data_IF_960725218452
#
_entry.id   IF_960725218452
#
_cell.length_a   1.000
_cell.length_b   1.000
_cell.length_c   1.000
_cell.angle_alpha   90.00
_cell.angle_beta   90.00
_cell.angle_gamma   90.00
#
_symmetry.space_group_name_H-M   'P 1'
#
loop_
_entity.id
_entity.type
_entity.pdbx_description
1 polymer ?
#
# COMPACT_ATOMS: atom_id res chain seq x y z
N UNK A 1 -1.44 30.78 55.53
CA UNK A 1 -2.54 30.22 54.16
C UNK A 1 -1.39 30.33 52.91
N UNK A 2 -0.34 29.25 53.20
CA UNK A 2 0.58 28.92 51.97
C UNK A 2 0.34 28.55 51.09
N UNK A 3 0.60 29.07 49.46
CA UNK A 3 0.18 28.84 48.14
C UNK A 3 0.25 27.61 47.99
N UNK A 4 -0.35 26.72 47.41
CA UNK A 4 -0.18 25.16 47.09
C UNK A 4 0.64 25.77 45.89
N UNK A 5 1.91 24.64 45.48
CA UNK A 5 2.82 24.71 44.13
C UNK A 5 1.76 23.84 42.90
N UNK A 6 2.04 24.58 41.55
CA UNK A 6 1.16 24.09 40.95
C UNK A 6 2.12 22.14 40.95
N UNK A 7 1.16 21.27 40.70
CA UNK A 7 1.61 19.77 40.34
C UNK A 7 1.75 20.09 38.64
N UNK A 8 3.33 19.74 38.47
CA UNK A 8 3.66 19.23 37.62
C UNK A 8 2.80 18.08 36.85
N UNK A 9 2.46 18.42 35.60
CA UNK A 9 1.65 16.76 34.79
C UNK A 9 2.26 16.49 33.79
N UNK A 10 3.94 16.57 34.32
CA UNK A 10 4.60 15.33 32.84
C UNK A 10 4.16 14.18 33.50
N UNK A 11 3.35 12.95 32.42
CA UNK A 11 3.02 12.29 32.30
C UNK A 11 4.39 11.51 32.28
N UNK A 12 4.80 10.95 33.24
CA UNK A 12 6.09 9.83 32.52
C UNK A 12 6.31 8.89 31.58
N UNK A 13 7.14 8.97 30.56
CA UNK A 13 6.52 7.88 29.44
C UNK A 13 6.86 6.32 30.18
N UNK A 14 6.21 5.48 29.36
CA UNK A 14 5.56 4.29 29.89
C UNK A 14 6.31 3.10 29.06
N UNK A 15 7.45 2.06 29.39
CA UNK A 15 8.27 1.50 28.81
C UNK A 15 7.49 0.15 28.41
N UNK A 16 6.04 0.06 28.89
CA UNK A 16 5.40 -1.34 28.81
C UNK A 16 4.38 -1.03 27.51
N UNK A 17 4.65 -1.12 26.30
CA UNK A 17 4.01 -1.80 25.68
C UNK A 17 4.29 -0.77 24.15
N UNK A 18 4.99 -1.61 23.19
CA UNK A 18 5.42 -0.50 21.91
C UNK A 18 4.20 -0.70 21.14
N UNK A 19 3.03 -1.97 21.25
CA UNK A 19 1.33 -1.77 20.96
C UNK A 19 0.44 -1.19 21.60
N UNK A 20 -0.31 -0.30 21.38
CA UNK A 20 -0.97 0.52 21.70
C UNK A 20 -2.23 -0.38 22.37
N UNK A 21 -1.92 -0.29 23.58
CA UNK A 21 -3.34 -0.30 24.85
C UNK A 21 -3.83 1.35 24.28
N UNK A 22 -5.49 0.51 24.54
CA UNK A 22 -6.89 1.64 24.56
C UNK A 22 -6.59 3.16 25.32
N UNK A 23 -6.18 4.18 25.16
CA UNK A 23 -6.41 5.25 26.06
C UNK A 23 -5.00 5.96 26.36
N UNK A 24 -3.86 5.71 25.60
CA UNK A 24 -2.48 5.86 25.87
C UNK A 24 -2.22 7.08 24.57
N UNK A 25 -2.03 8.38 25.01
CA UNK A 25 -2.04 9.35 24.09
C UNK A 25 -0.67 9.49 23.54
N UNK A 26 0.53 9.21 24.69
CA UNK A 26 1.93 9.22 23.92
C UNK A 26 2.60 8.09 25.37
N UNK A 27 3.43 6.42 24.11
CA UNK A 27 4.26 5.98 24.71
C UNK A 27 5.72 5.96 23.89
N UNK A 28 6.74 5.93 24.48
CA UNK A 28 8.23 5.76 23.82
C UNK A 28 8.04 4.11 23.65
N UNK A 29 8.12 4.07 22.23
CA UNK A 29 8.48 2.62 21.81
C UNK A 29 9.63 2.77 21.40
N UNK A 30 11.00 3.27 21.89
CA UNK A 30 12.49 3.51 21.57
C UNK A 30 13.00 1.95 21.89
N UNK A 31 12.68 1.24 23.05
CA UNK A 31 13.51 -0.37 23.28
C UNK A 31 13.11 -1.44 22.55
N UNK A 32 11.66 -0.89 21.79
CA UNK A 32 11.15 -2.08 20.45
C UNK A 32 11.91 -1.83 19.50
N UNK A 33 11.80 -0.96 18.58
CA UNK A 33 13.37 -0.60 17.99
C UNK A 33 14.18 -0.73 17.89
N UNK A 34 14.82 -0.81 19.23
CA UNK A 34 16.28 -1.25 19.61
C UNK A 34 16.39 -2.63 19.70
N UNK A 35 15.65 -3.75 19.73
CA UNK A 35 15.74 -5.16 19.23
C UNK A 35 16.34 -5.10 18.33
N UNK A 36 16.97 -6.42 18.11
CA UNK A 36 18.19 -7.12 17.57
C UNK A 36 17.57 -7.16 15.75
N UNK A 37 15.82 -7.89 16.22
CA UNK A 37 14.93 -7.97 15.09
C UNK A 37 14.93 -7.10 13.68
N UNK A 38 15.15 -5.41 14.47
CA UNK A 38 14.75 -4.51 13.87
C UNK A 38 15.65 -3.71 12.85
N UNK A 39 17.29 -3.74 12.90
CA UNK A 39 18.40 -3.37 12.14
C UNK A 39 18.17 -3.79 10.61
N UNK A 40 17.32 -4.83 10.68
CA UNK A 40 17.02 -5.59 9.28
C UNK A 40 16.07 -4.48 8.29
N UNK A 41 15.29 -3.84 9.15
CA UNK A 41 14.01 -3.18 8.59
C UNK A 41 14.64 -1.48 8.86
N UNK A 42 15.44 -1.33 9.01
CA UNK A 42 15.66 0.18 9.47
C UNK A 42 16.40 1.13 8.46
N UNK A 43 16.65 0.84 7.50
CA UNK A 43 16.94 1.18 6.33
C UNK A 43 16.85 2.95 5.80
N UNK A 44 17.76 3.69 6.13
CA UNK A 44 17.72 5.24 5.83
C UNK A 44 16.32 5.76 5.97
N UNK A 45 16.30 5.32 7.53
CA UNK A 45 14.91 6.43 7.90
C UNK A 45 15.22 7.79 8.24
N UNK A 46 15.97 8.12 8.68
CA UNK A 46 17.16 9.11 8.81
C UNK A 46 17.43 9.96 7.48
N UNK A 47 17.07 9.60 6.17
CA UNK A 47 17.57 10.20 5.30
C UNK A 47 16.70 11.48 5.11
N UNK A 48 17.59 12.58 4.93
CA UNK A 48 16.94 14.12 5.00
C UNK A 48 16.69 14.04 3.30
N UNK A 49 15.40 14.55 3.10
CA UNK A 49 14.66 14.49 1.99
C UNK A 49 15.37 15.21 0.92
N UNK A 50 15.48 15.02 -0.47
CA UNK A 50 15.60 15.57 -1.19
C UNK A 50 14.56 16.22 -2.35
N UNK A 51 15.11 17.48 -2.97
CA UNK A 51 14.02 18.15 -3.87
C UNK A 51 13.16 17.07 -4.27
N UNK A 52 12.01 17.69 -4.70
CA UNK A 52 10.89 17.05 -5.69
C UNK A 52 11.69 17.51 -6.96
N UNK A 53 11.30 16.56 -7.89
CA UNK A 53 11.09 17.91 -9.72
C UNK A 53 9.59 17.33 -9.76
N UNK A 54 9.01 18.83 -10.11
CA UNK A 54 7.80 19.13 -10.18
C UNK A 54 7.51 19.14 -11.57
N UNK A 55 6.52 18.43 -12.28
CA UNK A 55 5.75 17.86 -12.94
C UNK A 55 4.89 18.82 -13.85
N UNK A 56 5.12 19.41 -14.95
CA UNK A 56 4.32 20.81 -15.54
C UNK A 56 3.00 19.47 -16.39
N UNK A 57 1.50 21.07 -16.16
CA UNK A 57 0.42 20.73 -16.45
C UNK A 57 0.61 19.55 -17.74
N UNK A 58 1.08 19.67 -18.62
CA UNK A 58 1.09 18.90 -19.91
C UNK A 58 2.27 17.17 -19.66
N UNK A 59 2.87 17.04 -18.52
CA UNK A 59 3.18 15.87 -18.50
C UNK A 59 2.85 15.19 -17.52
N UNK A 60 1.15 15.65 -16.85
CA UNK A 60 0.60 14.33 -15.82
C UNK A 60 -0.68 14.54 -16.59
N UNK A 61 -1.78 13.43 -16.22
CA UNK A 61 -3.02 13.57 -16.39
C UNK A 61 -2.85 12.77 -18.06
N UNK A 62 -2.44 11.76 -18.38
CA UNK A 62 -2.05 11.66 -19.85
C UNK A 62 -1.80 10.05 -19.72
N UNK A 63 -1.96 9.04 -20.50
CA UNK A 63 -1.67 7.74 -20.85
C UNK A 63 -0.38 7.42 -21.53
N UNK A 64 1.09 6.81 -20.51
CA UNK A 64 2.05 6.58 -21.38
C UNK A 64 2.26 5.04 -21.87
N UNK A 65 2.31 4.81 -23.33
CA UNK A 65 1.60 3.59 -23.57
C UNK A 65 3.33 3.42 -23.82
N UNK A 66 4.06 2.74 -22.50
CA UNK A 66 5.26 2.28 -22.49
C UNK A 66 5.36 1.37 -21.44
N UNK A 67 6.33 0.31 -21.69
CA UNK A 67 6.62 -0.61 -20.60
C UNK A 67 7.29 0.15 -19.07
N UNK A 68 5.97 -0.21 -17.86
CA UNK A 68 6.63 -0.01 -16.37
C UNK A 68 7.51 -0.59 -16.19
N UNK A 69 8.30 -1.26 -16.36
CA UNK A 69 9.79 -1.98 -16.06
C UNK A 69 10.82 -0.80 -15.97
N UNK A 70 10.55 0.46 -17.28
CA UNK A 70 11.37 1.55 -17.12
C UNK A 70 10.89 3.12 -17.90
N UNK A 71 10.44 3.53 -16.94
CA UNK A 71 9.59 4.78 -16.43
C UNK A 71 10.27 6.02 -17.03
N UNK A 72 11.43 5.74 -18.19
CA UNK A 72 12.30 7.10 -18.52
C UNK A 72 11.72 8.22 -18.68
N UNK A 73 10.00 8.21 -19.12
CA UNK A 73 9.60 9.75 -19.03
C UNK A 73 9.01 10.43 -17.78
N UNK A 74 9.03 9.73 -17.04
CA UNK A 74 9.04 10.01 -15.64
C UNK A 74 10.37 10.41 -14.86
N UNK A 75 10.99 11.83 -14.23
CA UNK A 75 11.84 12.72 -13.82
C UNK A 75 11.71 11.57 -12.20
N UNK A 76 13.10 11.31 -11.71
CA UNK A 76 13.23 11.01 -10.32
C UNK A 76 12.28 12.16 -9.77
N UNK A 77 12.09 11.56 -8.53
CA UNK A 77 11.23 12.31 -7.54
C UNK A 77 10.08 13.50 -8.03
N UNK A 78 9.45 12.54 -8.66
CA UNK A 78 8.11 13.64 -9.59
C UNK A 78 6.66 12.98 -9.02
N UNK A 79 6.54 11.67 -8.62
CA UNK A 79 5.46 11.21 -7.89
C UNK A 79 5.12 11.13 -6.52
N UNK A 80 4.06 11.63 -6.02
CA UNK A 80 3.67 11.31 -4.78
C UNK A 80 3.01 10.05 -4.38
N UNK A 81 2.19 9.79 -5.24
CA UNK A 81 1.90 8.28 -4.82
C UNK A 81 1.98 7.55 -5.95
N UNK A 82 1.51 5.91 -5.51
CA UNK A 82 1.65 5.21 -6.74
C UNK A 82 0.57 4.12 -6.36
N UNK A 83 -0.19 3.96 -6.88
CA UNK A 83 -2.05 2.99 -6.38
C UNK A 83 -1.99 2.24 -7.58
N UNK A 84 -1.91 0.88 -7.54
CA UNK A 84 -1.93 0.04 -8.77
C UNK A 84 -2.55 -1.73 -8.15
N UNK A 85 -2.68 -2.54 -9.37
CA UNK A 85 -3.08 -3.80 -8.96
C UNK A 85 -2.63 -4.24 -10.04
N UNK A 86 -1.79 -5.27 -9.93
CA UNK A 86 -0.93 -5.89 -10.91
C UNK A 86 -1.09 -6.94 -11.59
N UNK A 87 -1.11 -7.35 -12.64
CA UNK A 87 -1.64 -8.73 -13.54
C UNK A 87 -1.43 -9.99 -12.49
N UNK A 88 -2.50 -10.90 -12.22
CA UNK A 88 -1.90 -11.41 -11.31
C UNK A 88 -1.61 -12.86 -12.25
N UNK A 89 -1.25 -13.08 -13.54
CA UNK A 89 -0.87 -14.23 -13.97
C UNK A 89 -1.33 -15.47 -14.04
N UNK A 90 -2.65 -15.65 -14.26
CA UNK A 90 -3.56 -16.46 -14.22
C UNK A 90 -4.61 -16.64 -15.46
N UNK A 91 -3.73 -16.49 -16.20
CA UNK A 91 -4.32 -16.81 -18.06
C UNK A 91 -5.88 -16.03 -18.28
N UNK A 92 -5.56 -14.93 -17.73
CA UNK A 92 -6.45 -13.75 -18.49
C UNK A 92 -6.12 -13.49 -19.92
N UNK A 93 -7.01 -12.47 -20.52
CA UNK A 93 -6.95 -12.40 -21.93
C UNK A 93 -5.52 -11.31 -22.15
N UNK A 94 -4.93 -10.71 -20.75
CA UNK A 94 -3.77 -9.80 -20.76
C UNK A 94 -2.82 -10.20 -19.84
N UNK A 95 -2.76 -11.46 -19.86
CA UNK A 95 -1.32 -12.05 -19.03
C UNK A 95 -0.95 -13.02 -20.38
N UNK A 96 0.62 -12.46 -20.10
CA UNK A 96 2.13 -13.10 -20.69
C UNK A 96 1.87 -14.69 -20.51
N UNK A 97 1.33 -14.93 -19.96
CA UNK A 97 1.94 -16.66 -19.33
C UNK A 97 3.55 -16.86 -18.74
N UNK A 98 3.49 -16.01 -17.91
CA UNK A 98 5.13 -15.80 -17.34
C UNK A 98 5.61 -16.93 -16.58
N UNK A 99 6.75 -17.86 -16.38
CA UNK A 99 6.57 -18.10 -15.35
C UNK A 99 7.51 -17.33 -14.21
N UNK A 100 7.32 -18.00 -12.43
CA UNK A 100 7.41 -17.10 -11.25
C UNK A 100 8.87 -16.52 -11.59
N UNK A 101 9.80 -17.00 -11.84
CA UNK A 101 10.84 -15.74 -12.05
C UNK A 101 10.76 -14.45 -12.89
N UNK A 102 9.85 -14.70 -13.98
CA UNK A 102 9.71 -13.76 -15.12
C UNK A 102 8.63 -12.96 -14.34
N UNK A 103 7.80 -13.16 -14.25
CA UNK A 103 6.78 -12.49 -12.90
C UNK A 103 7.54 -11.69 -12.06
N UNK A 104 8.19 -12.56 -11.07
CA UNK A 104 9.07 -11.72 -10.45
C UNK A 104 9.98 -10.45 -10.43
N UNK A 105 10.58 -10.71 -11.91
CA UNK A 105 11.33 -9.92 -12.15
C UNK A 105 10.83 -8.69 -12.89
N UNK A 106 9.69 -8.57 -13.69
CA UNK A 106 8.12 -7.95 -13.99
C UNK A 106 7.84 -6.98 -12.39
N UNK A 107 7.85 -7.08 -11.84
CA UNK A 107 7.18 -7.10 -10.31
C UNK A 107 8.82 -5.86 -9.81
N UNK A 108 9.78 -6.53 -9.72
CA UNK A 108 10.96 -5.88 -8.97
C UNK A 108 11.49 -4.94 -10.17
N UNK A 109 11.06 -4.97 -11.67
CA UNK A 109 12.10 -3.75 -11.90
C UNK A 109 10.78 -2.55 -12.48
N UNK A 110 9.52 -3.00 -12.04
CA UNK A 110 8.35 -2.31 -11.58
C UNK A 110 8.66 -1.22 -10.78
N UNK A 111 8.72 -2.01 -9.16
CA UNK A 111 9.43 -1.50 -8.04
C UNK A 111 10.40 -0.98 -8.06
N UNK A 112 11.14 -1.04 -8.63
CA UNK A 112 12.49 -0.13 -8.85
C UNK A 112 12.14 1.30 -9.08
N UNK A 113 11.79 0.99 -10.78
CA UNK A 113 11.51 2.48 -11.19
C UNK A 113 10.04 3.52 -10.44
N UNK A 114 9.18 2.64 -9.31
CA UNK A 114 8.47 3.68 -8.82
C UNK A 114 9.38 4.11 -7.70
N UNK A 115 10.36 3.28 -7.23
CA UNK A 115 11.03 3.73 -5.85
C UNK A 115 11.70 5.44 -6.75
N UNK A 116 12.65 4.99 -7.72
CA UNK A 116 13.31 5.92 -8.54
C UNK A 116 12.04 7.16 -8.64
N UNK A 117 11.02 7.23 -8.80
CA UNK A 117 9.70 8.02 -9.27
C UNK A 117 9.29 8.74 -8.42
N UNK A 118 9.11 8.34 -7.08
CA UNK A 118 8.69 8.47 -5.65
C UNK A 118 9.05 9.58 -5.37
N UNK A 119 8.86 10.54 -5.11
CA UNK A 119 9.52 11.68 -3.59
C UNK A 119 9.53 10.84 -2.62
N UNK A 120 10.88 11.60 -1.81
CA UNK A 120 11.30 10.77 -0.42
C UNK A 120 10.40 11.04 0.22
N UNK A 121 10.15 10.24 1.13
CA UNK A 121 8.71 10.59 1.93
C UNK A 121 7.07 9.30 0.87
N UNK A 122 7.53 9.20 -0.02
CA UNK A 122 6.20 8.97 -0.68
C UNK A 122 5.71 7.12 -0.12
N UNK A 123 4.65 6.92 -1.17
CA UNK A 123 3.78 6.25 -0.98
C UNK A 123 3.74 5.07 -1.91
N UNK A 124 3.53 3.79 -1.55
CA UNK A 124 3.11 2.91 -3.27
C UNK A 124 2.07 1.53 -2.55
N UNK A 125 1.03 1.73 -2.66
CA UNK A 125 -0.19 0.73 -2.36
C UNK A 125 0.03 -0.04 -3.27
N UNK A 126 -0.25 -1.41 -3.35
CA UNK A 126 -0.15 -2.71 -4.40
C UNK A 126 -1.07 -3.51 -3.79
N UNK A 127 -2.43 -3.61 -4.63
CA UNK A 127 -3.68 -4.13 -4.42
C UNK A 127 -3.19 -5.88 -5.58
N UNK A 128 -3.35 -6.65 -4.25
CA UNK A 128 -2.69 -8.19 -4.84
C UNK A 128 -3.57 -9.31 -4.23
N UNK A 129 -4.10 -10.08 -4.80
CA UNK A 129 -4.52 -11.30 -4.11
C UNK A 129 -4.11 -12.45 -4.61
N UNK A 130 -3.99 -13.63 -3.68
CA UNK A 130 -3.21 -15.01 -3.26
C UNK A 130 -3.95 -15.69 -4.58
N UNK A 131 -3.27 -16.52 -5.42
CA UNK A 131 -3.61 -17.56 -5.97
C UNK A 131 -3.37 -19.19 -5.87
N UNK A 132 -4.11 -19.57 -6.58
CA UNK A 132 -3.97 -21.16 -6.79
C UNK A 132 -4.55 -21.99 -4.96
N UNK A 133 -4.66 -23.02 -5.05
CA UNK A 133 -5.54 -24.06 -3.68
C UNK A 133 -4.20 -25.05 -3.67
N UNK A 134 -3.88 -26.15 -5.23
CA UNK A 134 -3.14 -26.79 -4.88
C UNK A 134 -1.76 -26.40 -6.34
N UNK A 135 -0.50 -26.04 -5.50
CA UNK A 135 -0.44 -25.34 -4.40
C UNK A 135 -1.23 -24.15 -4.48
N UNK A 136 -0.90 -23.35 -3.04
CA UNK A 136 -1.34 -22.10 -3.21
C UNK A 136 0.10 -21.31 -2.78
N UNK A 137 -0.12 -20.17 -3.72
CA UNK A 137 1.05 -19.26 -4.00
C UNK A 137 0.61 -17.81 -3.16
N UNK A 138 1.27 -17.60 -2.71
CA UNK A 138 1.19 -16.42 -1.65
C UNK A 138 1.80 -15.20 -2.47
N UNK A 139 0.92 -14.88 -3.64
CA UNK A 139 1.81 -13.52 -4.61
C UNK A 139 2.10 -12.29 -3.31
N UNK A 140 1.17 -11.71 -2.72
CA UNK A 140 1.43 -10.60 -1.50
C UNK A 140 2.62 -10.87 -0.76
N UNK A 141 3.19 -12.07 -0.62
CA UNK A 141 4.25 -12.23 0.34
C UNK A 141 5.93 -11.93 -0.69
N UNK A 142 5.48 -11.82 -2.07
CA UNK A 142 6.83 -12.42 -2.85
C UNK A 142 6.29 -10.85 -3.44
N UNK A 143 5.60 -10.04 -3.51
CA UNK A 143 5.72 -8.76 -3.60
C UNK A 143 6.21 -7.61 -2.43
N UNK A 144 5.85 -8.40 -1.27
CA UNK A 144 6.25 -7.23 -0.19
C UNK A 144 8.25 -7.73 -0.34
N UNK A 145 8.72 -9.29 -0.85
CA UNK A 145 9.75 -9.51 -1.18
C UNK A 145 10.71 -8.16 -2.12
N UNK A 146 10.27 -8.52 -3.28
CA UNK A 146 10.29 -6.82 -4.76
C UNK A 146 10.85 -5.98 -3.82
N UNK A 147 9.12 -5.31 -3.05
CA UNK A 147 9.32 -3.74 -3.04
C UNK A 147 10.34 -3.63 -1.71
N UNK A 148 10.84 -4.70 -0.99
CA UNK A 148 11.84 -4.52 0.19
C UNK A 148 13.30 -4.17 -0.66
N UNK A 149 13.35 -4.81 -1.66
CA UNK A 149 14.48 -5.36 -2.47
C UNK A 149 14.95 -3.85 -3.58
N UNK A 150 13.43 -2.96 -3.82
CA UNK A 150 13.66 -1.56 -4.10
C UNK A 150 14.25 -1.21 -3.57
N UNK A 151 14.37 -1.18 -1.50
CA UNK A 151 14.37 -0.12 -1.05
C UNK A 151 13.45 0.47 -0.11
N UNK A 152 11.93 0.00 -0.72
CA UNK A 152 11.01 0.59 -0.29
C UNK A 152 10.72 -0.21 2.02
N UNK A 153 10.03 0.54 2.47
CA UNK A 153 10.21 -0.11 3.78
C UNK A 153 8.23 -0.45 3.90
N UNK A 154 7.93 -1.22 4.18
CA UNK A 154 6.81 -1.93 4.36
C UNK A 154 5.92 -0.88 5.53
N UNK A 155 5.23 0.14 5.56
CA UNK A 155 4.02 0.50 6.33
C UNK A 155 2.80 -0.06 7.25
N UNK A 156 2.17 -1.16 6.63
CA UNK A 156 1.42 -2.01 6.96
C UNK A 156 0.66 -2.69 5.85
N UNK A 157 -0.30 -3.36 6.16
CA UNK A 157 -1.22 -4.32 5.36
C UNK A 157 -2.72 -3.72 5.58
N UNK A 158 -3.33 -3.57 4.56
CA UNK A 158 -5.03 -3.60 4.57
C UNK A 158 -5.79 -4.67 3.87
N UNK A 159 -6.30 -5.41 4.73
CA UNK A 159 -7.40 -6.29 3.89
C UNK A 159 -8.60 -5.93 3.43
N UNK A 160 -8.80 -5.79 1.88
CA UNK A 160 -10.09 -5.28 1.37
C UNK A 160 -11.11 -6.86 1.67
N UNK A 161 -12.17 -6.76 2.49
CA UNK A 161 -12.78 -7.54 2.78
C UNK A 161 -13.83 -7.32 1.50
N UNK A 162 -14.07 -8.04 1.09
CA UNK A 162 -15.53 -8.15 -0.07
C UNK A 162 -16.66 -8.05 0.12
N UNK A 163 -16.88 -8.45 1.19
CA UNK A 163 -18.06 -8.68 1.81
C UNK A 163 -19.47 -9.71 0.96
N UNK A 164 -20.14 -9.74 0.90
CA UNK A 164 -21.04 -10.28 0.37
C UNK A 164 -21.22 -10.30 -1.11
N UNK A 165 -19.99 -9.41 -1.54
CA UNK A 165 -19.94 -9.44 -3.01
C UNK A 165 -18.73 -10.40 -3.54
N UNK A 166 -18.23 -11.14 -2.73
CA UNK A 166 -17.26 -12.18 -2.68
C UNK A 166 -18.38 -13.02 -3.39
N UNK A 167 -18.17 -13.61 -4.91
CA UNK A 167 -18.98 -14.54 -5.31
C UNK A 167 -19.35 -16.12 -4.85
N UNK A 168 -20.29 -16.59 -4.68
CA UNK A 168 -20.48 -17.80 -4.14
C UNK A 168 -20.02 -19.18 -4.86
N UNK A 169 -18.58 -19.12 -4.80
CA UNK A 169 -17.95 -19.96 -5.28
C UNK A 169 -18.26 -21.19 -4.50
N UNK A 170 -18.75 -22.06 -4.83
CA UNK A 170 -19.15 -23.65 -4.61
C UNK A 170 -18.22 -24.73 -4.80
N UNK A 171 -16.65 -24.21 -4.80
CA UNK A 171 -15.66 -25.28 -5.13
C UNK A 171 -14.96 -25.81 -3.33
N UNK A 172 -15.90 -25.95 -2.53
CA UNK A 172 -15.77 -26.40 -1.21
C UNK A 172 -14.71 -27.20 -0.68
N UNK A 173 -14.02 -27.67 -1.68
CA UNK A 173 -13.13 -29.37 -1.56
C UNK A 173 -14.07 -30.13 -1.21
N UNK A 174 -13.82 -31.25 0.03
CA UNK A 174 -13.96 -31.91 0.71
C UNK A 174 -15.34 -31.20 1.49
N UNK A 175 -17.05 -31.57 1.04
CA UNK A 175 -18.21 -30.89 1.87
C UNK A 175 -18.40 -31.84 3.01
N UNK A 176 -18.35 -30.55 4.09
CA UNK A 176 -18.82 -31.15 5.59
C UNK A 176 -17.76 -31.53 6.15
N UNK A 177 -16.66 -31.95 5.42
CA UNK A 177 -15.67 -33.37 5.97
C UNK A 177 -14.15 -32.70 5.85
N UNK A 178 -12.97 -32.81 7.18
CA UNK A 178 -11.81 -32.58 7.50
C UNK A 178 -10.91 -32.85 6.21
N UNK A 179 -11.01 -33.78 5.24
CA UNK A 179 -10.38 -34.69 4.57
C UNK A 179 -9.77 -33.60 3.48
N UNK A 180 -10.12 -32.32 3.20
CA UNK A 180 -9.87 -31.68 2.61
C UNK A 180 -10.79 -30.41 2.07
N UNK A 181 -11.00 -29.61 3.02
CA UNK A 181 -11.78 -28.49 2.92
C UNK A 181 -10.88 -26.74 2.25
N UNK A 182 -11.21 -26.73 0.90
CA UNK A 182 -10.97 -25.31 0.90
C UNK A 182 -11.76 -24.31 1.01
N UNK A 183 -10.70 -23.21 1.51
CA UNK A 183 -10.85 -21.88 2.03
C UNK A 183 -11.39 -21.12 0.68
N UNK A 184 -12.22 -20.61 0.93
CA UNK A 184 -13.22 -19.31 -0.15
C UNK A 184 -12.45 -17.99 -0.08
N UNK A 185 -11.79 -17.46 -1.31
CA UNK A 185 -11.08 -15.97 -0.64
C UNK A 185 -12.09 -15.48 -0.98
N UNK A 186 -12.28 -14.30 0.11
CA UNK A 186 -13.15 -13.42 0.54
C UNK A 186 -12.73 -11.81 0.08
N UNK A 187 -11.21 -11.60 0.22
CA UNK A 187 -10.39 -10.50 0.77
C UNK A 187 -9.24 -10.66 -0.37
N UNK A 188 -8.39 -9.67 -0.74
CA UNK A 188 -7.44 -9.09 -1.07
C UNK A 188 -6.34 -8.38 0.01
N UNK A 189 -5.39 -8.06 -0.44
CA UNK A 189 -4.58 -7.83 0.27
C UNK A 189 -4.27 -6.17 -0.50
N UNK A 190 -4.15 -5.02 0.37
CA UNK A 190 -3.29 -3.49 -0.12
C UNK A 190 -2.27 -3.76 0.49
N UNK A 191 -1.33 -4.01 0.13
CA UNK A 191 0.26 -3.53 0.87
C UNK A 191 0.32 -2.36 0.59
N UNK A 192 1.42 -1.49 2.18
CA UNK A 192 1.29 -0.16 1.97
C UNK A 192 2.79 -0.03 2.13
N UNK A 193 3.58 0.59 1.50
CA UNK A 193 5.45 0.92 1.30
C UNK A 193 5.65 2.46 1.05
N UNK A 194 6.18 2.60 1.99
CA UNK A 194 6.69 3.72 1.50
C UNK A 194 8.86 3.86 1.31
N UNK A 195 8.22 5.06 0.60
CA UNK A 195 10.36 5.53 0.32
C UNK A 195 10.47 6.31 1.57
N UNK A 196 12.00 5.88 1.84
CA UNK A 196 11.95 6.52 3.19
C UNK A 196 12.02 8.47 3.04
N UNK A 197 12.30 8.98 3.85
CA UNK A 197 12.21 8.63 4.83
C UNK A 197 10.51 8.45 5.64
N UNK A 198 10.42 8.61 7.00
CA UNK A 198 8.75 8.06 7.37
C UNK A 198 8.08 9.35 7.52
N UNK A 199 8.04 10.70 6.75
CA UNK A 199 7.29 11.76 7.22
C UNK A 199 7.51 12.38 5.69
N UNK A 200 6.73 13.29 5.30
CA UNK A 200 6.92 13.64 4.24
C UNK A 200 6.33 15.63 4.78
N UNK A 201 6.65 17.10 4.23
CA UNK A 201 5.73 17.34 4.96
C UNK A 201 5.39 18.35 3.15
N UNK A 202 3.84 18.53 3.37
CA UNK A 202 3.55 19.39 1.82
C UNK A 202 4.24 20.38 1.91
N UNK A 203 4.74 20.58 0.42
CA UNK A 203 4.95 22.02 -0.87
C UNK A 203 3.92 22.80 -0.16
N UNK A 204 4.29 24.33 -0.23
CA UNK A 204 3.91 25.29 -0.04
C UNK A 204 2.81 25.07 -1.03
N UNK A 205 1.51 25.79 -0.41
CA UNK A 205 0.14 26.07 -0.91
C UNK A 205 -0.73 24.62 -0.98
N UNK A 206 -0.01 23.42 -0.70
CA UNK A 206 -0.12 22.05 -0.64
C UNK A 206 -1.49 22.04 0.54
N UNK A 207 -2.67 21.10 0.70
CA UNK A 207 -3.10 20.91 2.06
C UNK A 207 -3.65 19.40 1.73
N UNK A 208 -4.00 19.08 3.10
CA UNK A 208 -5.11 17.78 2.82
C UNK A 208 -5.93 17.95 3.23
N UNK A 209 -6.89 17.00 2.32
CA UNK A 209 -8.01 17.08 2.09
C UNK A 209 -8.86 16.12 2.82
N UNK A 210 -8.28 15.08 3.10
CA UNK A 210 -9.42 14.14 4.30
C UNK A 210 -9.91 14.95 5.12
N UNK A 211 -10.75 14.40 5.83
CA UNK A 211 -11.80 14.56 6.48
C UNK A 211 -11.46 14.01 7.83
N UNK A 212 -11.93 14.57 8.94
CA UNK A 212 -11.94 13.55 10.32
C UNK A 212 -12.46 12.44 10.16
N UNK A 213 -13.74 12.31 9.74
CA UNK A 213 -14.21 10.92 9.89
C UNK A 213 -13.90 10.10 9.14
N UNK A 214 -13.64 10.58 7.50
CA UNK A 214 -12.96 9.40 6.86
C UNK A 214 -11.36 9.04 6.89
N UNK A 215 -10.23 9.44 8.30
CA UNK A 215 -9.41 9.34 8.89
C UNK A 215 -9.70 8.29 9.64
N UNK A 216 -10.72 8.44 10.57
CA UNK A 216 -10.98 7.36 11.04
C UNK A 216 -11.05 6.28 11.13
N UNK A 217 -11.95 6.51 9.20
CA UNK A 217 -12.32 5.10 8.88
C UNK A 217 -11.21 4.45 7.87
N UNK A 218 -10.63 5.36 7.28
CA UNK A 218 -9.12 4.48 5.95
C UNK A 218 -8.48 4.50 6.83
N UNK A 219 -7.82 4.27 8.12
CA UNK A 219 -6.81 4.14 8.83
C UNK A 219 -6.94 2.85 9.60
N UNK A 220 -8.46 2.25 9.40
CA UNK A 220 -8.48 0.58 10.09
C UNK A 220 -7.87 -0.16 8.72
N UNK A 221 -7.27 -0.97 9.59
CA UNK A 221 -6.28 -1.84 8.73
C UNK A 221 -7.05 -3.45 7.90
N UNK A 222 -8.86 -3.61 8.09
CA UNK A 222 -9.60 -3.23 7.37
C UNK A 222 -10.69 -2.75 6.43
N UNK A 223 -10.76 -2.83 5.54
CA UNK A 223 -11.68 -2.31 4.61
C UNK A 223 -12.94 -2.80 3.69
N UNK A 224 -13.93 -2.64 4.25
CA UNK A 224 -15.13 -3.27 4.03
C UNK A 224 -16.15 -2.51 2.51
N UNK A 225 -16.07 -3.11 1.42
CA UNK A 225 -16.49 -2.51 0.12
C UNK A 225 -16.50 -3.38 -0.80
N UNK A 226 -17.65 -3.68 -1.59
CA UNK A 226 -17.93 -4.49 -2.72
C UNK A 226 -17.12 -3.94 -3.95
N UNK A 227 -16.36 -5.22 -4.49
CA UNK A 227 -16.64 -5.60 -5.86
C UNK A 227 -16.85 -4.62 -6.75
N UNK A 228 -15.86 -4.18 -7.63
CA UNK A 228 -16.38 -3.79 -8.88
C UNK A 228 -17.01 -5.01 -9.92
N UNK A 229 -17.87 -4.26 -10.69
CA UNK A 229 -18.91 -5.79 -11.70
C UNK A 229 -17.80 -5.48 -13.08
N UNK A 230 -17.26 -7.13 -13.66
CA UNK A 230 -16.02 -6.44 -15.12
C UNK A 230 -17.00 -6.24 -15.41
N UNK A 231 -18.20 -6.60 -15.88
CA UNK A 231 -19.44 -6.27 -17.10
C UNK A 231 -19.88 -4.60 -17.00
N UNK A 232 -19.17 -4.48 -16.21
CA UNK A 232 -20.50 -2.71 -16.53
C UNK A 232 -18.33 -1.88 -16.90
N UNK A 233 -17.34 -2.58 -16.84
CA UNK A 233 -16.53 -1.81 -16.92
C UNK A 233 -15.71 -1.55 -18.06
N UNK A 234 -15.87 -2.92 -18.70
CA UNK A 234 -15.54 -4.13 -19.68
C UNK A 234 -14.35 -4.53 -19.41
N UNK A 235 -13.37 -4.24 -18.07
CA UNK A 235 -11.93 -5.03 -17.59
C UNK A 235 -12.24 -5.98 -17.08
N UNK A 236 -11.47 -7.32 -17.36
CA UNK A 236 -11.97 -8.94 -16.49
C UNK A 236 -11.56 -8.66 -15.07
N UNK A 237 -10.74 -7.78 -14.36
CA UNK A 237 -10.58 -7.62 -13.11
C UNK A 237 -10.73 -6.53 -12.67
N UNK A 238 -11.32 -5.10 -12.58
CA UNK A 238 -11.47 -3.90 -11.93
C UNK A 238 -11.48 -3.88 -10.27
N UNK A 239 -10.54 -3.05 -9.87
CA UNK A 239 -11.05 -3.04 -8.39
C UNK A 239 -11.67 -1.88 -8.61
N UNK A 240 -12.55 -1.46 -7.45
CA UNK A 240 -13.77 -0.23 -7.35
C UNK A 240 -12.61 1.23 -7.28
N UNK A 241 -13.59 2.19 -7.65
CA UNK A 241 -12.96 3.38 -7.18
C UNK A 241 -12.74 3.80 -5.72
N UNK A 242 -13.57 3.08 -4.83
CA UNK A 242 -13.02 3.82 -3.51
C UNK A 242 -12.10 3.28 -3.28
N UNK A 243 -11.43 2.03 -3.53
CA UNK A 243 -9.93 1.26 -3.45
C UNK A 243 -8.87 2.72 -3.09
N UNK A 244 -8.53 3.34 -4.75
CA UNK A 244 -7.62 4.58 -4.95
C UNK A 244 -8.05 5.77 -4.15
N UNK A 245 -9.28 5.87 -4.14
CA UNK A 245 -9.86 7.49 -3.41
C UNK A 245 -9.49 7.24 -2.01
N UNK A 246 -9.68 6.47 -1.12
CA UNK A 246 -9.30 6.11 0.22
C UNK A 246 -7.67 5.86 0.36
N UNK A 247 -6.94 5.69 -0.83
CA UNK A 247 -5.55 5.77 -1.13
C UNK A 247 -4.89 7.17 -1.27
N UNK A 248 -5.78 7.78 -2.05
CA UNK A 248 -5.31 9.07 -2.63
C UNK A 248 -5.38 10.04 -0.91
N UNK A 249 -6.97 10.29 -0.50
CA UNK A 249 -7.10 10.86 0.63
C UNK A 249 -5.96 10.50 1.58
N UNK A 250 -5.89 9.63 2.28
CA UNK A 250 -4.85 9.01 3.21
C UNK A 250 -3.67 9.81 2.80
N UNK A 251 -2.65 9.63 1.64
CA UNK A 251 -1.15 9.41 1.38
C UNK A 251 -1.03 10.89 0.43
N UNK A 252 -1.95 11.72 0.12
CA UNK A 252 -1.68 12.69 -0.89
C UNK A 252 -2.51 14.00 -0.68
N UNK A 253 -1.57 15.32 -0.97
CA UNK A 253 -1.53 16.73 -0.21
C UNK A 253 -2.58 17.28 -1.73
N UNK A 254 -3.29 17.78 -1.83
CA UNK A 254 -3.77 18.73 -2.60
C UNK A 254 -2.53 18.97 -4.00
N UNK A 255 -3.11 18.49 -5.46
CA UNK A 255 -2.26 18.71 -6.24
C UNK A 255 -1.15 18.09 -6.42
N UNK A 256 -0.96 16.91 -5.66
CA UNK A 256 0.07 16.03 -5.73
C UNK A 256 -0.57 14.82 -6.67
N UNK A 257 0.58 14.14 -7.22
CA UNK A 257 0.41 13.74 -8.63
C UNK A 257 0.25 12.05 -8.25
N UNK A 258 -0.54 11.01 -8.94
CA UNK A 258 -0.91 9.59 -8.56
C UNK A 258 -0.39 8.75 -10.01
N UNK A 259 0.28 7.93 -9.49
CA UNK A 259 0.74 7.37 -10.62
C UNK A 259 -0.24 5.59 -10.71
N UNK A 260 -0.20 5.03 -11.88
CA UNK A 260 -0.60 3.49 -11.86
C UNK A 260 0.23 2.93 -13.06
N UNK A 261 0.91 2.23 -12.46
CA UNK A 261 1.92 1.89 -13.55
C UNK A 261 1.02 0.35 -14.45
N UNK A 262 0.08 0.05 -13.88
CA UNK A 262 -0.53 -1.03 -14.66
C UNK A 262 -2.34 -0.94 -15.07
N UNK A 263 -2.50 0.46 -15.37
CA UNK A 263 -3.90 0.96 -15.12
C UNK A 263 -5.14 0.23 -15.59
N UNK A 264 -4.63 -1.02 -16.62
CA UNK A 264 -5.62 -1.17 -17.38
C UNK A 264 -6.69 -0.35 -18.28
N UNK A 265 -7.45 -0.30 -18.40
CA UNK A 265 -8.66 0.29 -18.85
C UNK A 265 -8.76 2.09 -18.39
N UNK A 266 -7.67 2.36 -17.37
CA UNK A 266 -7.98 3.37 -16.80
C UNK A 266 -8.79 3.60 -15.41
#
# INVERSE_FOLDING_TARGET
MMPRKPKSTRKRPTSTSSFGTNGRSSHDSSEYYARALQPKYRHNLEKTPEPEHPLTYSEFDRFIAHSSENMIELPDRSIHLMVTSPPYNVGKDYDEDLTHEQYMQLIGSVMQETFRVLVDGGRALVNIANLGRKPYIPLHAYVIEQASLAGFHMRGEIIWNKSAGAGTSTAWGSWMSPSNPTLRDTHEYILVFQKPPFGRKPLEGRKATITKDEFLEFTKSVWEFAPQSAKQVGHPAPFPEELPRRAIELYTFSNEIVLDPFMGTG
#
